data_IF_902597711238
#
_entry.id   IF_902597711238
#
_cell.length_a   1.000
_cell.length_b   1.000
_cell.length_c   1.000
_cell.angle_alpha   90.00
_cell.angle_beta   90.00
_cell.angle_gamma   90.00
#
_symmetry.space_group_name_H-M   'P 1'
#
loop_
_entity.id
_entity.type
_entity.pdbx_description
1 polymer ?
#
# COMPACT_ATOMS: atom_id res chain seq x y z
N UNK A 1 -73.82 6.64 -24.27
CA UNK A 1 -74.24 7.57 -23.63
C UNK A 1 -72.77 8.36 -23.71
N UNK A 2 -73.03 9.61 -24.17
CA UNK A 2 -72.09 11.07 -24.32
C UNK A 2 -69.58 10.45 -25.02
N UNK A 3 -69.84 10.70 -26.08
CA UNK A 3 -69.22 12.57 -26.20
C UNK A 3 -68.60 12.94 -25.12
N UNK A 4 -67.25 13.19 -25.52
CA UNK A 4 -66.99 14.60 -26.13
C UNK A 4 -65.21 14.41 -26.50
N UNK A 5 -65.04 15.07 -27.58
CA UNK A 5 -63.73 14.65 -27.91
C UNK A 5 -63.65 16.05 -27.48
N UNK A 6 -62.01 16.33 -27.42
CA UNK A 6 -61.24 17.87 -27.22
C UNK A 6 -59.38 17.69 -27.66
N UNK A 7 -59.42 18.12 -28.94
CA UNK A 7 -58.74 19.19 -29.22
C UNK A 7 -57.34 18.65 -29.07
N UNK A 8 -56.95 18.52 -30.24
CA UNK A 8 -55.86 19.42 -31.10
C UNK A 8 -55.51 20.38 -30.78
N UNK A 9 -54.38 20.42 -31.14
CA UNK A 9 -53.06 21.24 -30.92
C UNK A 9 -51.43 20.74 -31.71
N UNK A 10 -51.69 20.07 -32.71
CA UNK A 10 -51.51 21.72 -33.21
C UNK A 10 -50.33 22.44 -33.15
N UNK A 11 -48.91 21.61 -33.83
CA UNK A 11 -47.89 22.49 -34.82
C UNK A 11 -46.71 21.67 -35.02
N UNK A 12 -46.77 21.11 -36.55
CA UNK A 12 -46.29 20.63 -37.39
C UNK A 12 -44.46 20.97 -37.24
N UNK A 13 -43.51 20.57 -37.11
CA UNK A 13 -42.30 20.83 -37.87
C UNK A 13 -41.25 19.63 -37.80
N UNK A 14 -40.66 19.67 -38.73
CA UNK A 14 -40.62 18.49 -39.22
C UNK A 14 -39.46 17.18 -39.36
N UNK A 15 -39.87 16.14 -39.91
CA UNK A 15 -39.10 15.02 -40.64
C UNK A 15 -37.54 15.57 -40.88
N UNK A 16 -36.52 15.25 -40.40
CA UNK A 16 -35.44 15.08 -40.65
C UNK A 16 -34.02 15.52 -39.47
N UNK A 17 -33.88 14.38 -38.88
CA UNK A 17 -32.41 14.14 -38.36
C UNK A 17 -31.98 12.40 -37.82
N UNK A 18 -32.35 11.21 -38.58
CA UNK A 18 -31.50 10.01 -38.13
C UNK A 18 -30.21 10.63 -38.02
N UNK A 19 -29.89 10.55 -36.82
CA UNK A 19 -27.91 10.57 -36.32
C UNK A 19 -28.23 9.95 -35.19
N UNK A 20 -27.83 9.14 -34.59
CA UNK A 20 -26.56 8.84 -33.60
C UNK A 20 -27.43 7.69 -32.48
N UNK A 21 -28.06 6.69 -33.17
CA UNK A 21 -28.02 5.63 -32.25
C UNK A 21 -26.80 5.20 -32.43
N UNK A 22 -25.76 5.57 -31.30
CA UNK A 22 -24.18 4.68 -31.13
C UNK A 22 -23.96 4.46 -30.10
N UNK A 23 -24.53 3.33 -29.70
CA UNK A 23 -24.34 2.38 -28.00
C UNK A 23 -23.27 2.57 -27.61
N UNK A 24 -22.94 3.17 -26.40
CA UNK A 24 -22.00 3.45 -25.45
C UNK A 24 -22.51 2.37 -24.78
N UNK A 25 -21.48 1.17 -25.37
CA UNK A 25 -21.31 -0.08 -24.53
C UNK A 25 -20.07 -0.08 -24.80
N UNK A 26 -19.49 0.31 -23.73
CA UNK A 26 -18.06 0.09 -23.36
C UNK A 26 -18.12 -0.08 -22.38
N UNK A 27 -18.24 -0.89 -21.28
CA UNK A 27 -17.98 -1.77 -20.24
C UNK A 27 -16.50 -0.83 -19.02
N UNK A 28 -16.73 -0.91 -17.86
CA UNK A 28 -15.82 -0.53 -17.24
C UNK A 28 -14.24 -0.94 -17.23
N UNK A 29 -13.12 -0.04 -17.39
CA UNK A 29 -12.05 -0.06 -16.75
C UNK A 29 -12.31 -0.39 -14.96
N UNK A 30 -12.46 -1.59 -14.89
CA UNK A 30 -11.89 -1.49 -13.10
C UNK A 30 -10.53 -0.86 -13.51
N UNK A 31 -10.41 0.74 -12.98
CA UNK A 31 -8.87 1.50 -12.45
C UNK A 31 -8.30 -0.13 -12.22
N UNK A 32 -7.45 -0.45 -12.49
CA UNK A 32 -6.82 -1.94 -11.18
C UNK A 32 -6.15 -1.13 -10.06
N UNK A 33 -6.65 -1.36 -8.74
CA UNK A 33 -6.01 -1.12 -7.80
C UNK A 33 -5.16 -0.91 -8.06
N UNK A 34 -4.12 0.25 -8.09
CA UNK A 34 -2.73 0.72 -7.36
C UNK A 34 -2.93 0.33 -6.35
N UNK A 35 -2.50 -0.95 -5.83
CA UNK A 35 -2.82 -1.05 -4.47
C UNK A 35 -2.30 -0.17 -3.21
N UNK A 36 -2.79 0.07 -2.67
CA UNK A 36 -2.37 1.21 -1.73
C UNK A 36 -1.29 1.38 -1.22
N UNK A 37 -0.06 1.89 -1.94
CA UNK A 37 1.28 2.08 -1.47
C UNK A 37 1.25 3.23 -0.29
N UNK A 38 1.97 2.86 0.73
CA UNK A 38 2.08 3.43 1.68
C UNK A 38 3.56 3.89 1.93
N UNK A 39 3.60 5.23 1.56
CA UNK A 39 5.01 5.81 1.78
C UNK A 39 5.37 6.96 2.82
N UNK A 40 6.56 6.65 3.30
CA UNK A 40 6.80 6.90 5.10
C UNK A 40 8.20 7.31 4.69
N UNK A 41 8.43 8.90 5.47
CA UNK A 41 10.04 9.14 5.69
C UNK A 41 10.05 8.68 7.01
N UNK A 42 10.69 7.94 7.65
CA UNK A 42 11.05 7.53 8.81
C UNK A 42 12.42 7.70 9.18
N UNK A 43 12.48 8.49 10.76
CA UNK A 43 13.77 8.23 11.52
C UNK A 43 14.36 7.10 12.07
N UNK A 44 15.19 6.76 11.44
CA UNK A 44 15.89 5.36 12.26
C UNK A 44 16.85 5.87 12.82
N UNK A 45 16.64 5.14 14.01
CA UNK A 45 17.39 5.65 15.64
C UNK A 45 18.05 4.20 15.96
N UNK A 46 18.99 3.43 16.00
CA UNK A 46 19.98 2.49 16.46
C UNK A 46 19.50 2.39 17.72
N UNK A 47 19.40 1.32 18.54
CA UNK A 47 19.49 1.31 19.78
C UNK A 47 20.85 0.86 20.45
N UNK A 48 21.63 1.07 20.98
CA UNK A 48 23.13 0.67 21.20
C UNK A 48 23.06 -0.10 22.74
N UNK A 49 24.21 -0.85 22.89
CA UNK A 49 24.18 -1.42 23.77
C UNK A 49 25.22 -0.08 25.17
N UNK A 50 25.26 0.07 26.40
CA UNK A 50 25.57 1.30 27.22
C UNK A 50 27.21 1.50 26.51
N UNK A 51 28.23 0.55 26.32
CA UNK A 51 29.15 0.97 25.62
C UNK A 51 29.48 1.40 24.23
N UNK A 52 28.20 1.77 23.81
CA UNK A 52 27.35 2.63 22.53
C UNK A 52 27.30 1.65 21.21
N UNK A 53 27.52 2.45 20.00
CA UNK A 53 26.83 1.49 18.90
C UNK A 53 28.09 1.44 17.73
N UNK A 54 29.52 2.25 17.87
CA UNK A 54 30.03 2.50 17.31
C UNK A 54 29.85 3.24 15.97
N UNK A 55 30.76 3.26 15.24
CA UNK A 55 30.84 5.16 14.71
C UNK A 55 29.64 5.03 13.34
N UNK A 56 29.27 3.58 12.83
CA UNK A 56 28.66 3.52 11.70
C UNK A 56 26.78 3.41 12.03
N UNK A 57 26.63 3.55 13.47
CA UNK A 57 24.91 3.38 13.68
C UNK A 57 24.81 4.66 14.35
N UNK A 58 24.85 5.44 13.38
CA UNK A 58 23.89 6.40 13.55
C UNK A 58 22.51 6.92 13.12
N UNK A 59 22.17 7.85 13.90
CA UNK A 59 20.51 8.37 13.25
C UNK A 59 20.52 8.93 12.37
N UNK A 60 19.29 8.37 11.49
CA UNK A 60 19.27 8.84 10.24
C UNK A 60 18.04 8.50 9.36
N UNK A 61 17.67 9.54 8.29
CA UNK A 61 16.37 9.42 7.61
C UNK A 61 16.28 8.54 6.56
N UNK A 62 15.43 7.17 6.50
CA UNK A 62 15.16 6.08 5.62
C UNK A 62 13.86 6.39 5.18
N UNK A 63 13.80 6.53 3.35
CA UNK A 63 12.14 6.23 3.13
C UNK A 63 11.89 4.50 3.52
N UNK A 64 10.55 4.41 3.80
CA UNK A 64 10.35 3.12 3.69
C UNK A 64 9.05 3.03 3.30
N UNK A 65 8.35 2.21 2.54
CA UNK A 65 7.62 1.71 1.32
C UNK A 65 6.99 0.46 1.38
N UNK A 66 5.47 0.21 1.76
CA UNK A 66 4.88 -0.89 1.87
C UNK A 66 3.98 -1.14 0.76
N UNK A 67 4.09 -1.88 0.26
CA UNK A 67 2.97 -2.20 -0.74
C UNK A 67 2.46 -3.32 -0.92
N UNK A 68 1.26 -3.65 -0.38
CA UNK A 68 0.53 -4.50 -0.45
C UNK A 68 0.36 -5.35 -1.67
N UNK A 69 0.94 -6.61 -1.81
CA UNK A 69 0.82 -7.52 -2.70
C UNK A 69 -0.74 -8.43 -2.57
N UNK A 70 -1.02 -9.55 -3.11
CA UNK A 70 -1.58 -10.21 -3.02
C UNK A 70 -2.12 -11.19 -1.95
N UNK A 71 -2.70 -12.01 -1.51
CA UNK A 71 -2.44 -13.03 -0.51
C UNK A 71 -1.49 -14.58 -1.05
N UNK A 72 -0.94 -14.84 -0.44
CA UNK A 72 -0.19 -16.21 -1.05
C UNK A 72 -0.88 -17.11 -1.10
N UNK A 73 -0.82 -18.35 -1.69
CA UNK A 73 -1.16 -19.96 -1.55
C UNK A 73 -2.16 -20.29 -0.25
N UNK A 74 -1.28 -20.11 0.87
CA UNK A 74 -1.99 -20.47 2.33
C UNK A 74 -2.71 -18.92 2.61
N UNK A 75 -3.09 -18.35 2.15
CA UNK A 75 -3.86 -17.25 3.04
C UNK A 75 -2.99 -15.92 3.58
N UNK A 76 -2.04 -16.19 3.19
CA UNK A 76 -0.77 -15.07 4.21
C UNK A 76 -0.99 -14.12 3.70
N UNK A 77 -0.55 -12.48 4.27
CA UNK A 77 -0.41 -11.69 3.57
C UNK A 77 0.80 -11.06 2.97
N UNK A 78 0.99 -10.82 1.64
CA UNK A 78 2.33 -10.68 1.45
C UNK A 78 2.25 -8.67 0.82
N UNK A 79 3.41 -8.52 1.19
CA UNK A 79 3.82 -6.95 1.24
C UNK A 79 4.80 -7.09 0.70
N UNK A 80 5.04 -6.23 -0.44
CA UNK A 80 6.91 -5.43 -0.68
C UNK A 80 7.14 -4.30 0.26
N UNK A 81 8.07 -4.56 1.04
CA UNK A 81 8.58 -3.30 1.67
C UNK A 81 9.81 -3.26 1.13
N UNK A 82 10.32 -2.11 1.14
CA UNK A 82 11.67 -1.22 0.48
C UNK A 82 11.69 0.00 1.13
N UNK A 83 12.53 -0.70 2.30
CA UNK A 83 13.22 0.03 3.38
C UNK A 83 14.69 0.54 3.15
N UNK A 84 14.90 1.97 3.02
CA UNK A 84 16.64 2.31 2.18
C UNK A 84 17.08 2.25 1.17
N UNK A 85 15.58 2.23 0.44
CA UNK A 85 16.21 1.50 -1.65
C UNK A 85 16.49 -0.02 -1.48
N UNK A 86 16.25 -0.77 -0.47
CA UNK A 86 16.72 -2.53 -0.18
C UNK A 86 14.95 -2.89 -0.36
N UNK A 87 14.70 -3.43 -1.24
CA UNK A 87 13.30 -4.22 -1.17
C UNK A 87 12.89 -5.91 -1.43
N UNK A 88 12.09 -6.18 -0.28
CA UNK A 88 11.84 -7.67 -0.58
C UNK A 88 10.70 -8.02 0.03
N UNK A 89 9.94 -9.09 -0.12
CA UNK A 89 8.82 -9.46 -0.05
C UNK A 89 8.65 -10.40 1.18
N UNK A 90 7.92 -9.50 1.96
CA UNK A 90 7.63 -10.14 3.35
C UNK A 90 6.21 -10.67 3.61
N UNK A 91 6.17 -11.37 4.37
CA UNK A 91 4.62 -11.78 4.85
C UNK A 91 4.77 -11.10 6.12
N UNK A 92 3.03 -11.26 6.15
CA UNK A 92 2.34 -9.74 7.44
C UNK A 92 1.45 -10.88 7.97
N UNK A 93 1.94 -10.75 9.29
CA UNK A 93 0.35 -11.21 10.30
C UNK A 93 -1.00 -10.85 9.99
N UNK A 94 -0.56 -9.27 9.34
CA UNK A 94 -1.99 -8.55 9.26
C UNK A 94 -1.57 -7.35 8.66
N UNK A 95 -2.50 -6.34 7.72
CA UNK A 95 -2.34 -5.06 7.18
C UNK A 95 -1.59 -3.97 7.66
N UNK A 96 -1.73 -4.11 9.57
CA UNK A 96 -0.35 -3.20 10.08
C UNK A 96 -0.13 -3.50 10.89
N UNK A 97 0.64 -4.67 10.81
CA UNK A 97 1.12 -5.35 12.40
C UNK A 97 2.01 -5.72 12.30
N UNK A 98 2.38 -6.62 11.53
CA UNK A 98 4.12 -6.97 11.72
C UNK A 98 4.59 -7.92 10.67
N UNK A 99 5.78 -7.32 10.06
CA UNK A 99 6.35 -7.77 8.33
C UNK A 99 7.80 -9.06 9.03
N UNK A 100 7.54 -9.82 8.41
CA UNK A 100 8.79 -10.75 8.35
C UNK A 100 8.87 -11.51 7.18
N UNK A 101 10.62 -10.92 6.44
CA UNK A 101 11.29 -11.52 5.88
C UNK A 101 12.47 -11.97 6.07
N UNK A 102 13.13 -12.46 4.69
CA UNK A 102 14.77 -13.11 4.99
C UNK A 102 15.37 -12.82 3.35
N UNK A 103 16.52 -12.12 3.40
CA UNK A 103 17.59 -11.87 2.99
C UNK A 103 19.08 -13.17 2.80
N UNK A 104 19.89 -12.93 2.09
CA UNK A 104 21.12 -13.93 2.00
C UNK A 104 21.40 -14.23 3.30
N UNK A 105 21.17 -12.77 4.06
CA UNK A 105 23.06 -12.81 5.31
C UNK A 105 21.44 -12.62 7.11
N UNK A 106 20.51 -12.34 5.82
CA UNK A 106 19.91 -11.49 7.41
C UNK A 106 18.30 -11.97 7.69
N UNK A 107 17.65 -12.30 9.10
CA UNK A 107 16.25 -12.63 9.23
C UNK A 107 15.67 -10.99 9.74
N UNK A 108 14.78 -10.81 9.26
CA UNK A 108 14.38 -9.44 9.34
C UNK A 108 12.65 -9.35 10.24
N UNK A 109 12.16 -8.75 11.01
CA UNK A 109 11.04 -8.45 11.69
C UNK A 109 11.18 -6.72 11.95
N UNK A 110 9.82 -6.45 11.17
CA UNK A 110 9.01 -5.42 11.15
C UNK A 110 8.12 -5.12 12.19
N UNK A 111 7.86 -4.31 13.48
CA UNK A 111 6.91 -4.71 13.90
C UNK A 111 6.24 -3.22 14.29
N UNK A 112 4.88 -2.87 13.63
CA UNK A 112 4.28 -1.48 13.88
C UNK A 112 3.52 -1.93 15.55
N UNK A 113 4.12 -0.70 16.15
CA UNK A 113 3.90 -0.55 17.40
C UNK A 113 2.79 0.22 17.73
N UNK A 114 2.35 1.01 19.08
CA UNK A 114 1.50 1.97 19.32
C UNK A 114 1.87 3.55 18.47
N UNK A 115 1.48 3.99 18.00
CA UNK A 115 2.02 5.21 17.45
C UNK A 115 2.43 5.62 15.97
N UNK A 116 3.18 6.56 15.58
CA UNK A 116 4.00 6.29 14.30
C UNK A 116 5.48 5.80 14.14
N UNK A 117 5.66 5.05 15.69
CA UNK A 117 6.95 3.85 15.58
C UNK A 117 6.75 2.54 15.19
N UNK A 118 7.99 2.24 14.70
CA UNK A 118 7.93 1.05 14.32
C UNK A 118 9.46 0.11 14.88
N UNK A 119 9.17 -0.70 15.34
CA UNK A 119 10.71 -1.34 15.66
C UNK A 119 11.38 -2.39 14.08
N UNK A 120 12.54 -2.59 14.09
CA UNK A 120 12.72 -3.34 13.03
C UNK A 120 13.88 -3.85 13.68
N UNK A 121 13.87 -5.26 13.93
CA UNK A 121 14.60 -6.27 14.58
C UNK A 121 15.38 -6.88 13.58
N UNK A 122 16.58 -7.36 13.05
CA UNK A 122 17.60 -8.02 12.21
C UNK A 122 18.16 -8.89 13.32
N UNK A 123 18.56 -10.42 12.77
CA UNK A 123 19.30 -11.07 13.21
C UNK A 123 19.83 -12.11 11.92
N UNK A 124 21.39 -11.66 12.53
CA UNK A 124 22.27 -11.76 11.39
C UNK A 124 22.79 -13.70 11.20
N UNK A 125 22.43 -14.35 10.27
CA UNK A 125 22.02 -15.63 10.26
C UNK A 125 23.51 -16.40 10.50
N UNK A 126 24.54 -16.26 10.19
CA UNK A 126 25.65 -16.45 10.47
C UNK A 126 26.18 -16.82 12.02
N UNK A 127 25.81 -15.68 12.96
CA UNK A 127 26.53 -15.68 14.21
C UNK A 127 25.25 -15.35 15.35
N UNK A 128 24.56 -15.37 14.75
CA UNK A 128 22.75 -14.99 15.84
C UNK A 128 22.98 -13.63 15.99
N UNK A 129 23.76 -12.59 15.91
CA UNK A 129 23.63 -11.03 16.38
C UNK A 129 22.63 -10.74 15.65
N UNK A 130 21.47 -10.30 17.21
CA UNK A 130 20.67 -9.43 17.04
C UNK A 130 20.69 -7.97 16.86
N UNK A 131 20.15 -6.72 16.10
CA UNK A 131 20.24 -5.62 16.18
C UNK A 131 18.38 -5.08 16.28
N UNK A 132 18.73 -3.87 17.11
CA UNK A 132 17.16 -3.51 17.20
C UNK A 132 17.38 -1.55 17.00
N UNK A 133 16.37 -1.76 16.25
CA UNK A 133 16.20 0.05 15.63
C UNK A 133 15.06 0.36 15.87
N UNK A 134 14.39 1.53 16.16
CA UNK A 134 13.48 2.49 16.22
C UNK A 134 13.59 3.32 15.12
N UNK A 135 12.32 2.94 14.15
CA UNK A 135 12.11 4.20 13.05
C UNK A 135 10.93 4.56 13.49
N UNK A 136 10.94 5.86 13.48
CA UNK A 136 9.67 6.91 13.78
C UNK A 136 9.44 7.73 12.39
N UNK A 137 8.41 7.03 11.90
CA UNK A 137 7.52 7.27 10.63
C UNK A 137 6.66 8.62 10.16
N UNK A 138 6.77 9.52 9.62
CA UNK A 138 5.81 10.35 9.09
C UNK A 138 5.39 10.04 7.53
N UNK A 139 3.55 10.16 7.47
CA UNK A 139 3.52 10.01 6.62
C UNK A 139 4.15 11.00 4.95
N UNK A 140 4.78 10.70 3.61
CA UNK A 140 5.89 11.71 3.09
C UNK A 140 4.85 12.59 1.85
#
# INVERSE_FOLDING_TARGET
MREIAKTLRDTSLPCLTLAGLAAFALIPAPVAAEGARLALSCELTPECPEDGCGPDRVTRQVPLVLAPLSRGAEGELRTEITLDGTSAVARANSARGSWFWRDAARDHVLIATVGDVLILAETDRQDGTVTVDRLRCEES
#
